data_IF_726987009306
#
_entry.id   IF_726987009306
#
_cell.length_a   1.000
_cell.length_b   1.000
_cell.length_c   1.000
_cell.angle_alpha   90.00
_cell.angle_beta   90.00
_cell.angle_gamma   90.00
#
_symmetry.space_group_name_H-M   'P 1'
#
loop_
_entity.id
_entity.type
_entity.pdbx_description
1 polymer ?
#
# COMPACT_ATOMS: atom_id res chain seq x y z
N UNK A 1 -10.21 7.24 25.23
CA UNK A 1 -11.42 8.59 24.44
C UNK A 1 -10.98 9.42 23.46
N UNK A 2 -9.51 9.87 23.19
CA UNK A 2 -8.74 10.64 22.36
C UNK A 2 -8.68 9.98 21.23
N UNK A 3 -8.73 9.03 20.94
CA UNK A 3 -8.75 8.16 19.52
C UNK A 3 -9.61 8.39 18.28
N UNK A 4 -11.07 8.48 19.54
CA UNK A 4 -11.65 8.10 18.53
C UNK A 4 -12.57 10.53 18.07
N UNK A 5 -11.51 10.94 18.66
CA UNK A 5 -11.56 12.56 18.69
C UNK A 5 -10.75 12.66 17.14
N UNK A 6 -9.68 12.43 17.19
CA UNK A 6 -8.88 11.96 16.19
C UNK A 6 -9.41 11.81 15.05
N UNK A 7 -10.07 10.23 14.54
CA UNK A 7 -10.24 9.93 13.74
C UNK A 7 -11.79 10.19 12.99
N UNK A 8 -12.25 11.39 13.65
CA UNK A 8 -13.75 12.02 13.35
C UNK A 8 -12.65 12.88 13.16
N UNK A 9 -12.11 14.10 13.01
CA UNK A 9 -11.41 15.32 12.59
C UNK A 9 -10.71 14.85 11.32
N UNK A 10 -10.18 13.59 10.80
CA UNK A 10 -9.61 13.25 9.92
C UNK A 10 -11.07 13.07 8.51
N UNK A 11 -12.04 12.63 9.48
CA UNK A 11 -12.93 12.17 8.39
C UNK A 11 -13.64 13.36 8.03
N UNK A 12 -13.43 14.45 8.70
CA UNK A 12 -14.66 16.13 8.66
C UNK A 12 -13.86 16.23 7.87
N UNK A 13 -12.45 16.04 8.00
CA UNK A 13 -11.57 17.31 7.21
C UNK A 13 -11.36 16.52 5.72
N UNK A 14 -11.40 15.17 5.61
CA UNK A 14 -11.97 14.01 4.15
C UNK A 14 -12.62 14.92 3.54
N UNK A 15 -13.85 14.84 4.20
CA UNK A 15 -15.17 14.82 3.58
C UNK A 15 -15.21 16.40 2.93
N UNK A 16 -14.68 17.31 3.70
CA UNK A 16 -14.61 18.69 2.85
C UNK A 16 -13.91 18.77 2.51
N UNK A 17 -12.84 18.25 2.26
CA UNK A 17 -11.58 18.32 0.82
C UNK A 17 -12.38 17.92 -0.55
N UNK A 18 -12.80 16.69 -0.03
CA UNK A 18 -13.60 15.63 -1.22
C UNK A 18 -14.32 16.46 -1.66
N UNK A 19 -15.00 17.14 -0.99
CA UNK A 19 -16.47 17.80 -1.94
C UNK A 19 -15.79 19.07 -2.41
N UNK A 20 -14.67 19.58 -1.76
CA UNK A 20 -14.17 20.50 -3.39
C UNK A 20 -13.77 20.19 -3.94
N UNK A 21 -13.08 18.96 -3.99
CA UNK A 21 -12.29 18.18 -5.25
C UNK A 21 -13.65 17.69 -6.28
N UNK A 22 -14.57 17.13 -5.94
CA UNK A 22 -15.94 16.79 -6.58
C UNK A 22 -16.06 18.17 -7.47
N UNK A 23 -16.10 19.50 -7.53
CA UNK A 23 -16.54 20.32 -7.78
C UNK A 23 -15.52 20.58 -8.84
N UNK A 24 -14.23 20.21 -9.05
CA UNK A 24 -13.41 20.07 -10.22
C UNK A 24 -13.57 19.55 -11.20
N UNK A 25 -13.76 19.91 -12.40
CA UNK A 25 -14.08 18.99 -13.69
C UNK A 25 -13.02 18.66 -13.64
N UNK A 26 -11.20 19.05 -13.83
CA UNK A 26 -10.08 18.32 -14.14
C UNK A 26 -10.19 16.88 -13.41
N UNK A 27 -10.69 17.03 -11.94
CA UNK A 27 -10.62 15.81 -11.46
C UNK A 27 -11.53 14.42 -11.86
N UNK A 28 -11.62 13.51 -12.47
CA UNK A 28 -12.11 12.13 -12.78
C UNK A 28 -12.52 11.56 -11.38
N UNK A 29 -11.42 11.10 -10.28
CA UNK A 29 -11.32 10.19 -9.07
C UNK A 29 -11.07 10.61 -8.09
N UNK A 30 -11.32 10.47 -6.73
CA UNK A 30 -10.33 10.39 -5.48
C UNK A 30 -10.59 9.36 -4.87
N UNK A 31 -8.92 8.32 -4.69
CA UNK A 31 -8.83 7.04 -4.16
C UNK A 31 -8.38 7.84 -2.69
N UNK A 32 -8.72 7.41 -1.81
CA UNK A 32 -8.23 7.16 -0.33
C UNK A 32 -7.28 6.14 -0.12
N UNK A 33 -6.05 6.16 0.14
CA UNK A 33 -4.94 5.91 0.48
C UNK A 33 -4.19 5.53 2.06
N UNK A 34 -3.70 4.81 2.03
CA UNK A 34 -3.15 4.85 3.51
C UNK A 34 -3.42 4.57 4.71
N UNK A 35 -3.03 4.69 6.05
CA UNK A 35 -3.45 4.27 7.09
C UNK A 35 -5.09 4.83 7.43
N UNK A 36 -5.40 5.76 7.09
CA UNK A 36 -6.94 6.81 6.75
C UNK A 36 -8.00 5.11 6.02
N UNK A 37 -7.06 4.37 5.02
CA UNK A 37 -7.83 3.99 4.55
C UNK A 37 -7.89 2.43 4.99
N UNK A 38 -7.52 1.92 5.48
CA UNK A 38 -7.08 0.45 5.84
C UNK A 38 -6.90 0.38 7.18
N UNK A 39 -5.69 1.10 8.08
CA UNK A 39 -5.51 0.90 9.46
C UNK A 39 -5.79 1.85 10.29
N UNK A 40 -5.76 2.22 11.77
CA UNK A 40 -5.94 3.37 12.94
C UNK A 40 -4.90 4.49 12.46
N UNK A 41 -5.68 5.72 12.36
CA UNK A 41 -4.87 7.13 12.29
C UNK A 41 -4.94 7.72 13.75
N UNK A 42 -3.31 8.67 13.69
CA UNK A 42 -2.97 8.82 14.96
C UNK A 42 -2.90 10.33 14.80
N UNK A 43 -2.37 11.34 15.78
CA UNK A 43 -2.56 12.01 15.66
C UNK A 43 -0.80 13.14 14.74
N UNK A 44 -0.19 12.45 14.38
CA UNK A 44 1.44 12.20 13.76
C UNK A 44 0.66 11.77 11.83
N UNK A 45 -0.66 11.12 11.61
CA UNK A 45 -0.57 10.62 10.25
C UNK A 45 -1.11 12.10 9.37
N UNK A 46 -0.98 11.49 7.70
CA UNK A 46 -1.38 12.28 6.98
C UNK A 46 -2.71 11.62 6.28
N UNK A 47 -3.70 12.39 5.33
CA UNK A 47 -4.54 12.00 4.40
C UNK A 47 -3.75 12.01 3.28
N UNK A 48 -3.36 10.03 2.54
CA UNK A 48 -3.18 10.01 1.15
C UNK A 48 -4.04 9.47 0.54
N UNK A 49 -3.88 10.47 -0.59
CA UNK A 49 -5.13 10.75 -1.96
C UNK A 49 -4.39 10.64 -3.33
N UNK A 50 -5.10 9.44 -3.94
CA UNK A 50 -4.69 9.72 -5.36
C UNK A 50 -5.90 10.17 -6.27
N UNK A 51 -5.99 11.46 -6.92
CA UNK A 51 -6.25 12.07 -7.96
C UNK A 51 -6.17 12.21 -9.04
N UNK A 52 -7.13 11.35 -9.81
CA UNK A 52 -7.09 10.91 -10.93
C UNK A 52 -7.56 12.12 -11.92
N UNK A 53 -6.48 12.55 -12.43
CA UNK A 53 -7.15 13.92 -13.47
C UNK A 53 -7.40 13.60 -14.93
N UNK A 54 -8.35 14.61 -15.58
CA UNK A 54 -7.86 14.26 -16.93
C UNK A 54 -6.88 14.16 -17.70
N UNK A 55 -6.87 13.60 -19.32
CA UNK A 55 -5.54 13.54 -19.48
C UNK A 55 -5.12 15.13 -20.55
N UNK A 56 -4.58 15.76 -19.76
CA UNK A 56 -4.43 17.10 -20.20
C UNK A 56 -3.08 17.60 -20.37
N UNK A 57 -2.32 18.04 -21.30
CA UNK A 57 -1.01 18.64 -20.89
C UNK A 57 -0.15 19.31 -20.45
N UNK A 58 -1.16 20.06 -19.14
CA UNK A 58 -1.47 21.31 -18.65
C UNK A 58 -1.25 20.69 -17.36
N UNK A 59 -1.67 19.93 -17.14
CA UNK A 59 -2.04 19.17 -16.15
C UNK A 59 -1.12 18.63 -15.54
N UNK A 60 0.14 19.01 -14.97
CA UNK A 60 1.16 18.36 -14.40
C UNK A 60 0.97 17.06 -13.50
N UNK A 61 1.25 16.16 -13.66
CA UNK A 61 1.10 15.02 -12.20
C UNK A 61 1.69 14.97 -11.43
N UNK A 62 2.17 13.92 -10.43
CA UNK A 62 3.07 14.09 -9.24
C UNK A 62 2.40 14.54 -8.14
N UNK A 63 3.20 14.82 -7.16
CA UNK A 63 3.37 14.74 -5.69
C UNK A 63 2.56 15.83 -4.93
N UNK A 64 1.56 16.32 -4.32
CA UNK A 64 1.55 17.87 -4.20
C UNK A 64 0.97 17.33 -2.29
N UNK A 65 1.16 18.59 -1.35
CA UNK A 65 1.30 18.68 -0.15
C UNK A 65 -0.08 19.88 -0.20
N UNK A 66 -0.95 19.41 0.45
CA UNK A 66 -2.08 20.39 0.70
C UNK A 66 -2.47 20.15 2.01
N UNK A 67 -2.89 20.98 2.20
CA UNK A 67 -3.53 21.41 3.72
C UNK A 67 -5.35 21.64 3.92
N UNK A 68 -5.94 20.65 4.99
CA UNK A 68 -7.44 20.49 5.08
C UNK A 68 -7.68 20.54 6.49
N UNK A 69 -8.16 21.84 6.93
CA UNK A 69 -8.76 21.62 8.30
C UNK A 69 -7.71 21.22 9.60
N UNK A 70 -6.84 21.78 9.25
CA UNK A 70 -5.67 20.96 10.30
C UNK A 70 -4.85 19.74 10.17
N UNK A 71 -5.24 19.56 9.15
CA UNK A 71 -4.43 17.72 8.70
C UNK A 71 -3.70 18.10 7.71
N UNK A 72 -2.17 17.22 7.46
CA UNK A 72 -1.63 17.36 6.15
C UNK A 72 -2.05 16.59 5.15
N UNK A 73 -2.29 16.52 4.07
CA UNK A 73 -2.81 15.62 3.10
C UNK A 73 -1.68 15.79 2.04
N UNK A 74 -1.37 14.10 1.55
CA UNK A 74 -0.16 13.92 0.74
C UNK A 74 -1.25 13.42 -0.42
N UNK A 75 -1.21 14.19 -1.90
CA UNK A 75 -2.28 14.09 -2.98
C UNK A 75 -0.81 13.73 -3.58
N UNK A 76 -1.35 12.35 -4.70
CA UNK A 76 -0.79 12.11 -6.09
C UNK A 76 -1.65 12.30 -7.29
N UNK A 77 -1.47 13.70 -7.75
CA UNK A 77 -2.08 13.88 -9.05
C UNK A 77 -1.60 12.82 -10.07
N UNK A 78 -2.19 11.61 -10.70
CA UNK A 78 -2.31 10.92 -11.74
C UNK A 78 -2.89 11.04 -12.78
N UNK A 79 -2.79 11.42 -13.98
CA UNK A 79 -3.62 11.66 -15.57
C UNK A 79 -4.37 10.13 -15.92
N UNK A 80 -5.39 10.66 -16.12
CA UNK A 80 -6.46 8.83 -16.25
C UNK A 80 -5.78 7.69 -17.04
N UNK A 81 -4.30 8.12 -18.40
CA UNK A 81 -4.16 7.33 -19.07
C UNK A 81 -2.43 6.51 -18.11
N UNK A 82 -2.11 7.37 -17.06
CA UNK A 82 -1.12 6.74 -16.23
C UNK A 82 -1.57 5.87 -15.49
N UNK A 83 -2.60 5.91 -14.42
CA UNK A 83 -3.48 5.63 -13.60
C UNK A 83 -3.93 4.38 -14.12
N UNK A 84 -4.24 4.00 -15.73
CA UNK A 84 -4.90 2.79 -16.39
C UNK A 84 -3.63 2.19 -16.56
N UNK A 85 -2.68 2.90 -17.09
CA UNK A 85 -1.06 1.95 -16.75
C UNK A 85 -0.47 1.56 -15.64
N UNK A 86 -0.71 2.19 -14.53
CA UNK A 86 -0.45 1.66 -13.71
C UNK A 86 -1.00 0.50 -12.61
N UNK A 87 -2.61 0.25 -13.18
CA UNK A 87 -3.50 -0.51 -12.50
C UNK A 87 -3.38 -1.36 -13.34
N UNK A 88 -3.01 -1.61 -15.00
CA UNK A 88 -3.35 -2.82 -16.00
C UNK A 88 -2.06 -2.95 -15.97
N UNK A 89 -0.77 -2.69 -16.09
CA UNK A 89 0.56 -2.61 -16.28
C UNK A 89 1.08 -3.80 -15.26
N UNK A 90 2.23 -4.44 -16.57
CA UNK A 90 2.57 -6.19 -16.36
C UNK A 90 3.56 -5.56 -14.54
N UNK A 91 4.14 -4.52 -14.16
CA UNK A 91 4.68 -4.50 -13.03
C UNK A 91 3.29 -4.43 -11.48
N UNK A 92 2.27 -5.64 -11.39
CA UNK A 92 1.55 -5.51 -10.23
C UNK A 92 1.97 -5.67 -8.89
N UNK A 93 3.44 -5.05 -8.89
CA UNK A 93 3.80 -5.11 -7.32
C UNK A 93 4.64 -4.15 -7.67
N UNK A 94 4.62 -2.83 -8.02
CA UNK A 94 5.05 -1.87 -7.16
C UNK A 94 4.57 -1.24 -6.09
N UNK A 95 5.33 -0.80 -5.01
CA UNK A 95 4.77 -0.07 -4.26
C UNK A 95 3.00 0.95 -4.36
N UNK A 96 2.82 1.39 -5.75
CA UNK A 96 2.05 2.30 -5.88
C UNK A 96 0.38 1.02 -5.94
N UNK A 97 1.00 0.36 -7.08
CA UNK A 97 0.57 -1.43 -7.04
C UNK A 97 -0.73 -1.51 -5.61
N UNK A 98 0.21 -2.14 -4.51
CA UNK A 98 0.14 -2.34 -3.83
C UNK A 98 -0.95 -1.10 -3.01
N UNK A 99 -0.47 0.35 -2.95
CA UNK A 99 -0.75 1.38 -2.26
C UNK A 99 -2.67 1.40 -3.25
N UNK A 100 -3.11 1.54 -4.51
CA UNK A 100 -3.87 1.28 -5.12
C UNK A 100 -4.86 0.37 -4.42
N UNK A 101 -4.72 -0.93 -4.34
CA UNK A 101 -4.71 -2.58 -4.18
C UNK A 101 -5.54 -2.15 -2.63
N UNK A 102 -5.15 -1.12 -1.99
CA UNK A 102 -5.57 -1.34 -0.61
C UNK A 102 -6.50 0.34 0.00
N UNK A 103 -6.27 0.56 -1.08
CA UNK A 103 -7.44 2.18 -1.25
C UNK A 103 -8.58 2.07 -1.79
N UNK A 104 -9.63 2.95 -1.20
CA UNK A 104 -11.26 2.97 -1.27
C UNK A 104 -11.19 4.00 -1.86
N UNK A 105 -11.87 4.02 -2.82
CA UNK A 105 -12.37 4.92 -3.80
C UNK A 105 -13.76 5.75 -3.45
N UNK A 106 -13.61 6.77 -3.22
CA UNK A 106 -14.75 7.92 -2.51
C UNK A 106 -15.19 8.37 -3.59
N UNK A 107 -15.39 8.76 -5.08
CA UNK A 107 -16.00 9.20 -5.54
C UNK A 107 -15.16 8.79 -7.09
N UNK A 108 -16.04 8.99 -7.85
CA UNK A 108 -15.50 9.02 -9.26
C UNK A 108 -16.43 9.53 -10.34
N UNK A 109 -16.08 10.30 -11.15
CA UNK A 109 -17.17 10.74 -12.29
C UNK A 109 -17.12 9.67 -13.76
N UNK A 110 -15.72 8.82 -13.65
CA UNK A 110 -15.49 8.07 -14.88
C UNK A 110 -15.85 6.49 -14.76
N UNK A 111 -17.00 5.88 -15.17
CA UNK A 111 -17.35 4.49 -14.47
C UNK A 111 -16.22 3.47 -15.77
N UNK A 112 -14.89 4.36 -16.11
CA UNK A 112 -14.03 2.79 -16.70
C UNK A 112 -12.91 2.73 -15.25
N UNK A 113 -12.96 3.78 -14.91
CA UNK A 113 -12.03 3.74 -12.71
C UNK A 113 -12.86 3.32 -12.12
N UNK A 114 -13.57 3.44 -11.99
CA UNK A 114 -14.58 2.29 -10.93
C UNK A 114 -14.37 0.84 -11.63
N UNK A 115 -14.32 0.49 -12.59
CA UNK A 115 -14.26 -1.01 -13.30
C UNK A 115 -12.45 -1.18 -12.74
N UNK A 116 -11.42 -0.59 -13.34
CA UNK A 116 -10.49 -0.43 -12.62
C UNK A 116 -10.21 -0.88 -11.22
N UNK A 117 -10.75 0.02 -10.59
CA UNK A 117 -10.52 0.07 -9.13
C UNK A 117 -11.27 -1.25 -8.43
N UNK A 118 -12.20 -1.56 -9.20
CA UNK A 118 -12.60 -3.22 -8.42
C UNK A 118 -12.09 -4.32 -9.06
N UNK A 119 -11.04 -4.15 -9.97
CA UNK A 119 -10.19 -5.47 -10.59
C UNK A 119 -9.02 -5.49 -9.82
N UNK A 120 -8.21 -4.36 -8.98
CA UNK A 120 -7.10 -4.05 -8.44
C UNK A 120 -7.03 -5.25 -7.89
N UNK A 121 -8.37 -5.91 -6.77
CA UNK A 121 -8.41 -6.73 -5.80
C UNK A 121 -8.00 -8.08 -6.11
N UNK A 122 -8.01 -7.92 -7.39
CA UNK A 122 -7.66 -9.64 -7.85
C UNK A 122 -6.08 -9.54 -8.33
N UNK A 123 -5.49 -10.65 -8.10
CA UNK A 123 -4.09 -11.15 -7.95
C UNK A 123 -3.85 -12.33 -9.14
N UNK A 124 -3.60 -11.98 -10.34
CA UNK A 124 -3.47 -13.17 -11.06
C UNK A 124 -2.31 -14.31 -9.91
N UNK A 125 -3.01 -15.57 -11.16
CA UNK A 125 -1.89 -16.82 -9.94
C UNK A 125 -0.48 -16.91 -10.79
N UNK A 126 -0.69 -16.17 -11.67
CA UNK A 126 1.16 -16.66 -12.21
C UNK A 126 1.87 -15.28 -11.60
N UNK A 127 1.19 -14.23 -10.87
CA UNK A 127 1.85 -13.35 -10.13
C UNK A 127 2.19 -13.80 -9.12
N UNK A 128 1.41 -14.55 -8.44
CA UNK A 128 1.26 -15.27 -6.88
C UNK A 128 2.63 -16.40 -6.84
N UNK A 129 2.80 -16.87 -8.49
CA UNK A 129 3.90 -18.11 -8.24
C UNK A 129 5.10 -17.32 -8.09
N UNK A 130 5.45 -16.27 -9.20
CA UNK A 130 6.06 -15.43 -9.42
C UNK A 130 6.51 -14.99 -7.78
N UNK A 131 5.73 -14.34 -7.41
CA UNK A 131 5.93 -13.62 -5.46
C UNK A 131 6.51 -14.78 -4.94
N UNK A 132 5.87 -15.63 -4.52
CA UNK A 132 5.89 -16.47 -3.36
C UNK A 132 7.70 -17.38 -3.94
N UNK A 133 7.92 -17.21 -5.16
CA UNK A 133 9.55 -17.43 -5.70
C UNK A 133 10.09 -16.77 -5.47
N UNK A 134 10.21 -15.57 -5.45
CA UNK A 134 10.80 -14.28 -4.81
C UNK A 134 11.49 -14.67 -3.67
N UNK A 135 9.99 -13.96 -2.72
CA UNK A 135 10.08 -14.27 -1.31
C UNK A 135 10.66 -15.30 -0.96
N UNK A 136 10.75 -16.55 -1.32
CA UNK A 136 10.98 -17.63 -0.73
C UNK A 136 13.01 -17.92 -1.17
N UNK A 137 13.46 -17.30 -2.18
CA UNK A 137 14.68 -17.12 -2.56
C UNK A 137 15.22 -15.92 -1.79
N UNK A 138 14.67 -15.18 -1.44
CA UNK A 138 15.42 -13.76 -0.61
C UNK A 138 15.36 -14.35 0.26
N UNK A 139 14.77 -15.54 1.32
CA UNK A 139 14.75 -16.03 2.65
C UNK A 139 16.00 -16.92 2.96
N UNK A 140 16.21 -17.33 2.08
CA UNK A 140 17.69 -18.22 1.49
C UNK A 140 19.06 -17.69 2.15
N UNK A 141 19.08 -16.15 1.87
CA UNK A 141 20.49 -16.04 2.08
C UNK A 141 20.81 -15.38 3.31
N UNK A 142 19.59 -14.78 4.24
CA UNK A 142 19.38 -14.60 5.28
C UNK A 142 19.66 -16.09 6.40
N UNK A 143 18.99 -17.03 5.95
CA UNK A 143 18.92 -18.57 6.63
C UNK A 143 19.97 -19.50 6.65
N UNK A 144 20.99 -19.03 5.54
CA UNK A 144 22.24 -19.39 5.10
C UNK A 144 23.07 -18.81 6.07
N UNK A 145 23.42 -17.29 6.21
CA UNK A 145 24.05 -16.76 6.90
C UNK A 145 23.94 -17.06 8.36
N UNK A 146 22.62 -16.84 9.09
CA UNK A 146 22.32 -17.59 10.36
C UNK A 146 22.28 -18.88 10.34
N UNK A 147 22.59 -19.77 9.99
CA UNK A 147 23.45 -20.87 10.37
C UNK A 147 24.88 -20.87 10.28
N UNK A 148 25.41 -20.64 9.31
CA UNK A 148 27.08 -20.02 9.26
C UNK A 148 27.72 -19.48 10.48
N UNK A 149 26.77 -18.22 10.60
CA UNK A 149 27.42 -17.61 11.97
C UNK A 149 27.22 -18.61 13.33
N UNK A 150 26.53 -18.93 12.89
CA UNK A 150 26.02 -19.98 14.25
C UNK A 150 26.97 -20.98 14.83
N UNK A 151 27.27 -21.70 13.29
CA UNK A 151 28.21 -22.89 13.60
C UNK A 151 29.66 -22.84 13.62
N UNK A 152 30.47 -21.86 12.69
CA UNK A 152 31.37 -21.42 12.57
C UNK A 152 32.29 -20.58 13.76
N UNK A 153 31.10 -19.60 14.36
CA UNK A 153 32.03 -18.72 15.14
C UNK A 153 31.13 -18.39 16.28
N UNK A 154 29.88 -18.98 16.23
CA UNK A 154 29.02 -18.76 17.47
C UNK A 154 29.01 -17.95 17.72
N UNK A 155 28.41 -16.76 17.24
CA UNK A 155 28.40 -15.28 16.98
C UNK A 155 26.76 -15.16 17.50
N UNK A 156 26.22 -15.47 18.56
CA UNK A 156 24.78 -15.14 18.97
C UNK A 156 24.18 -14.03 18.27
N UNK A 157 24.83 -12.81 18.72
CA UNK A 157 24.12 -11.50 18.10
C UNK A 157 24.50 -11.50 16.30
N UNK A 158 25.24 -11.50 15.55
CA UNK A 158 25.07 -11.75 14.15
C UNK A 158 24.49 -12.73 13.95
N UNK A 159 24.02 -14.20 14.38
CA UNK A 159 23.39 -14.79 14.24
C UNK A 159 21.78 -14.25 14.25
N UNK A 160 21.63 -13.57 15.60
CA UNK A 160 20.35 -13.27 15.81
C UNK A 160 19.60 -12.66 14.71
N UNK A 161 20.66 -11.43 14.60
CA UNK A 161 20.60 -10.06 13.30
C UNK A 161 19.91 -10.67 11.95
N UNK A 162 20.52 -12.04 11.64
CA UNK A 162 19.99 -12.92 10.16
C UNK A 162 19.03 -13.90 10.32
N UNK A 163 18.49 -13.96 11.58
CA UNK A 163 17.01 -14.64 11.68
C UNK A 163 16.25 -13.35 11.61
N UNK A 164 15.99 -12.23 12.53
CA UNK A 164 15.22 -11.36 12.23
C UNK A 164 15.20 -10.89 10.64
N UNK A 165 16.30 -10.72 9.88
CA UNK A 165 16.30 -10.15 8.49
C UNK A 165 15.76 -11.21 7.91
N UNK A 166 15.41 -13.06 8.16
CA UNK A 166 14.90 -13.89 7.44
C UNK A 166 13.37 -13.58 7.55
N UNK A 167 13.03 -12.56 8.72
CA UNK A 167 11.72 -12.87 9.40
C UNK A 167 10.57 -12.08 8.70
N UNK A 168 10.84 -11.27 7.44
CA UNK A 168 10.40 -10.50 6.59
C UNK A 168 9.30 -11.40 5.16
N UNK A 169 11.20 -11.99 4.12
CA UNK A 169 10.51 -12.99 3.60
C UNK A 169 10.13 -14.09 3.74
N UNK A 170 10.00 -14.73 4.85
CA UNK A 170 9.14 -15.87 5.58
C UNK A 170 7.60 -15.27 5.54
N UNK A 171 7.13 -14.38 6.10
CA UNK A 171 6.28 -13.30 6.16
C UNK A 171 5.23 -13.46 5.12
N UNK A 172 6.30 -12.76 4.17
CA UNK A 172 5.53 -12.91 2.57
C UNK A 172 5.54 -14.00 1.74
N UNK A 173 5.92 -15.01 2.15
CA UNK A 173 5.98 -16.60 1.87
C UNK A 173 4.66 -16.87 2.56
N UNK A 174 4.36 -16.39 3.76
CA UNK A 174 2.82 -16.88 4.41
C UNK A 174 1.34 -16.29 4.05
N UNK A 175 2.03 -14.90 3.91
CA UNK A 175 0.49 -13.98 3.41
C UNK A 175 0.38 -14.14 1.54
N UNK A 176 1.20 -14.49 0.93
CA UNK A 176 1.09 -14.96 -0.63
C UNK A 176 0.99 -16.09 -0.76
N UNK A 177 1.30 -16.68 0.30
CA UNK A 177 0.72 -18.55 0.09
C UNK A 177 -0.44 -18.53 -0.06
N UNK A 178 -1.46 -17.72 1.00
CA UNK A 178 -2.87 -17.51 1.48
C UNK A 178 -3.38 -16.70 0.36
N UNK A 179 -2.44 -16.31 -0.46
CA UNK A 179 -3.75 -15.49 -1.86
C UNK A 179 -3.72 -14.06 -1.33
N UNK A 180 -2.88 -13.44 -0.65
CA UNK A 180 -3.60 -12.53 0.38
C UNK A 180 -2.59 -11.10 -0.34
N UNK A 181 -2.24 -9.75 -0.35
CA UNK A 181 -1.29 -8.92 -0.74
C UNK A 181 -0.42 -8.60 0.24
N UNK A 182 0.72 -8.84 0.44
CA UNK A 182 2.00 -8.80 1.37
C UNK A 182 2.43 -7.34 0.93
N UNK A 183 2.30 -6.55 2.27
CA UNK A 183 2.50 -5.17 2.37
C UNK A 183 3.95 -4.78 3.47
N UNK A 184 3.85 -3.50 3.78
CA UNK A 184 4.58 -3.34 4.89
C UNK A 184 4.48 -3.46 6.27
N UNK A 185 2.70 -4.12 6.43
CA UNK A 185 2.86 -5.01 7.94
C UNK A 185 2.94 -6.35 7.52
N UNK A 186 3.89 -7.10 6.33
CA UNK A 186 3.74 -8.53 5.99
C UNK A 186 3.66 -9.26 7.30
N UNK A 187 4.57 -8.55 8.48
CA UNK A 187 4.67 -9.66 9.80
C UNK A 187 3.61 -10.25 11.03
N UNK A 188 2.98 -8.74 10.98
CA UNK A 188 1.55 -8.57 11.56
C UNK A 188 0.62 -9.58 10.69
N UNK A 189 0.48 -9.51 9.33
CA UNK A 189 -0.34 -10.08 8.66
C UNK A 189 0.25 -11.96 8.28
N UNK A 190 1.32 -11.95 8.61
CA UNK A 190 2.00 -13.47 8.29
C UNK A 190 1.17 -14.02 10.14
N UNK A 191 1.08 -13.19 11.34
CA UNK A 191 0.99 -13.84 12.57
C UNK A 191 -0.74 -13.69 13.22
N UNK A 192 -1.41 -13.61 11.94
CA UNK A 192 -2.50 -13.56 11.99
C UNK A 192 -3.12 -14.87 11.32
N UNK A 193 -2.56 -15.55 9.99
CA UNK A 193 -2.26 -16.99 9.55
C UNK A 193 -1.56 -18.18 10.27
N UNK A 194 -0.31 -17.48 10.88
CA UNK A 194 0.36 -18.62 10.94
C UNK A 194 0.64 -18.04 12.63
N UNK A 195 0.76 -17.98 13.92
CA UNK A 195 1.31 -17.56 15.17
C UNK A 195 2.59 -18.65 15.64
N UNK A 196 2.68 -19.41 15.09
CA UNK A 196 3.89 -20.31 15.37
C UNK A 196 5.05 -20.16 14.83
N UNK A 197 5.14 -19.34 13.49
CA UNK A 197 6.28 -19.06 12.22
C UNK A 197 7.40 -17.94 12.57
#
# INVERSE_FOLDING_TARGET
MEHGSIQRKFSEALEALVEQVKADRSILAAILCGSLSHDTVWAGSDIDLVLVTIDDKKVEGGDRALYADGVNVHALLMPRAEFRKTVEGTVRNSFTHAFLAKGRLLYTHDPTIAALCAGLGEIGERDIEVQLLRAATSALGPIYKAHKWFLTRGDLEYTALWILTAATPLARVEVIGARLVADREVIPQAMKLNPGS
#
